data_IF_736935420171
#
_entry.id   IF_736935420171
#
_cell.length_a   1.000
_cell.length_b   1.000
_cell.length_c   1.000
_cell.angle_alpha   90.00
_cell.angle_beta   90.00
_cell.angle_gamma   90.00
#
_symmetry.space_group_name_H-M   'P 1'
#
loop_
_entity.id
_entity.type
_entity.pdbx_description
1 polymer ?
#
# COMPACT_ATOMS: atom_id res chain seq x y z
N UNK A 1 15.77 -33.71 7.08
CA UNK A 1 15.15 -32.70 5.83
C UNK A 1 14.15 -31.19 6.98
N UNK A 2 13.50 -31.71 7.71
CA UNK A 2 12.39 -31.32 8.47
C UNK A 2 13.04 -29.62 9.41
N UNK A 3 14.36 -30.25 10.16
CA UNK A 3 15.08 -29.26 10.82
C UNK A 3 15.90 -28.48 10.21
N UNK A 4 16.50 -28.78 9.22
CA UNK A 4 16.95 -27.69 8.26
C UNK A 4 15.97 -26.67 7.97
N UNK A 5 14.85 -26.90 7.05
CA UNK A 5 14.31 -25.95 7.19
C UNK A 5 13.25 -24.93 8.25
N UNK A 6 13.12 -25.70 9.41
CA UNK A 6 13.14 -24.94 10.50
C UNK A 6 14.55 -23.78 11.23
N UNK A 7 15.61 -24.39 11.09
CA UNK A 7 16.67 -23.09 10.91
C UNK A 7 16.55 -22.47 10.03
N UNK A 8 16.18 -22.75 8.90
CA UNK A 8 16.65 -21.77 7.81
C UNK A 8 15.22 -20.51 8.35
N UNK A 9 14.03 -21.02 8.86
CA UNK A 9 12.78 -20.12 9.34
C UNK A 9 12.87 -19.28 9.81
N UNK A 10 13.54 -19.69 11.00
CA UNK A 10 14.08 -18.89 12.23
C UNK A 10 15.47 -18.05 11.60
N UNK A 11 16.34 -18.61 10.72
CA UNK A 11 17.39 -16.97 10.48
C UNK A 11 16.38 -16.26 9.82
N UNK A 12 15.55 -16.53 8.71
CA UNK A 12 14.80 -15.49 8.16
C UNK A 12 14.38 -14.70 9.07
N UNK A 13 13.51 -15.16 10.19
CA UNK A 13 12.66 -14.54 11.31
C UNK A 13 14.17 -13.04 11.78
N UNK A 14 14.89 -13.91 12.42
CA UNK A 14 15.36 -13.17 12.92
C UNK A 14 16.45 -12.33 12.30
N UNK A 15 16.70 -12.27 10.85
CA UNK A 15 16.86 -11.06 9.95
C UNK A 15 15.72 -10.12 9.78
N UNK A 16 14.74 -10.92 9.42
CA UNK A 16 13.39 -9.49 9.89
C UNK A 16 13.12 -8.94 10.50
N UNK A 17 13.71 -9.23 12.00
CA UNK A 17 13.33 -8.53 13.29
C UNK A 17 14.53 -7.27 13.43
N UNK A 18 15.30 -7.48 12.79
CA UNK A 18 16.60 -7.14 12.98
C UNK A 18 16.77 -5.91 11.94
N UNK A 19 16.33 -5.71 10.81
CA UNK A 19 15.72 -5.04 9.86
C UNK A 19 14.49 -4.04 10.00
N UNK A 20 13.73 -4.67 10.88
CA UNK A 20 12.54 -3.91 11.57
C UNK A 20 12.99 -2.47 12.77
N UNK A 21 14.06 -3.24 13.24
CA UNK A 21 14.35 -2.88 14.75
C UNK A 21 15.62 -1.53 14.31
N UNK A 22 16.07 -2.06 13.01
CA UNK A 22 16.79 -1.24 12.28
C UNK A 22 16.26 0.07 11.39
N UNK A 23 15.44 -0.34 10.76
CA UNK A 23 14.32 0.65 10.38
C UNK A 23 13.67 1.88 11.11
N UNK A 24 13.09 1.27 12.30
CA UNK A 24 12.54 1.92 13.51
C UNK A 24 13.54 3.10 14.24
N UNK A 25 14.34 2.36 14.03
CA UNK A 25 15.77 3.29 15.02
C UNK A 25 16.56 4.23 13.97
N UNK A 26 16.48 3.87 12.44
CA UNK A 26 16.27 4.94 11.84
C UNK A 26 16.00 6.25 11.64
N UNK A 27 14.62 5.65 11.58
CA UNK A 27 13.65 6.62 11.13
C UNK A 27 13.04 7.45 12.62
N UNK A 28 13.32 6.95 13.80
CA UNK A 28 13.35 8.05 15.16
C UNK A 28 14.17 9.13 15.21
N UNK A 29 15.49 8.41 14.39
CA UNK A 29 17.06 9.51 15.02
C UNK A 29 17.18 10.65 13.62
N UNK A 30 16.00 10.38 12.42
CA UNK A 30 15.89 10.98 11.65
C UNK A 30 16.81 10.74 10.25
N UNK A 31 17.47 10.03 9.99
CA UNK A 31 18.46 9.13 9.34
C UNK A 31 17.68 8.10 7.55
N UNK A 32 18.00 7.94 7.35
CA UNK A 32 17.97 7.47 6.15
C UNK A 32 18.16 6.09 6.04
N UNK A 33 16.43 5.48 6.10
CA UNK A 33 16.36 4.30 6.01
C UNK A 33 16.95 3.63 5.60
N UNK A 34 17.72 3.52 4.63
CA UNK A 34 18.39 2.83 3.52
C UNK A 34 20.26 2.90 4.00
N UNK A 35 20.66 4.13 3.87
CA UNK A 35 22.16 4.17 3.80
C UNK A 35 22.32 5.09 5.01
N UNK A 36 21.61 5.30 6.32
CA UNK A 36 22.02 5.54 7.34
C UNK A 36 22.35 7.04 7.82
N UNK A 37 22.73 8.10 6.57
CA UNK A 37 23.19 8.97 6.19
C UNK A 37 21.97 9.81 7.11
N UNK A 38 21.82 11.40 7.36
CA UNK A 38 20.90 12.32 7.87
C UNK A 38 19.88 12.28 6.65
N UNK A 39 18.67 11.69 7.27
CA UNK A 39 17.57 12.00 6.28
C UNK A 39 16.86 13.32 5.69
N UNK A 40 16.57 13.83 4.32
CA UNK A 40 15.93 14.72 4.05
C UNK A 40 14.84 15.22 4.57
N UNK A 41 13.90 16.33 5.15
CA UNK A 41 13.61 16.54 6.29
C UNK A 41 12.11 16.33 6.13
N UNK A 42 11.49 15.50 7.00
CA UNK A 42 9.62 14.66 6.64
C UNK A 42 9.97 13.50 6.37
N UNK A 43 10.90 13.06 5.50
CA UNK A 43 11.38 11.76 4.54
C UNK A 43 12.11 10.84 4.98
N UNK A 44 11.78 9.57 4.75
CA UNK A 44 12.31 8.59 5.68
C UNK A 44 14.44 7.90 4.71
N UNK A 45 14.24 8.75 3.51
CA UNK A 45 15.57 8.76 2.94
C UNK A 45 16.18 9.77 2.70
N UNK A 46 17.36 9.90 2.45
CA UNK A 46 18.52 11.36 1.88
C UNK A 46 18.05 11.05 0.59
N UNK A 47 18.58 12.57 -0.17
CA UNK A 47 17.77 12.96 -1.27
C UNK A 47 18.97 11.80 -2.39
N UNK A 48 20.24 11.52 -1.89
CA UNK A 48 20.54 10.29 -3.04
C UNK A 48 20.03 8.99 -3.29
N UNK A 49 19.74 8.19 -1.98
CA UNK A 49 18.99 7.12 -1.91
C UNK A 49 17.57 7.56 -2.56
N UNK A 50 16.84 9.00 -2.38
CA UNK A 50 15.42 8.81 -3.13
C UNK A 50 15.89 8.45 -4.40
N UNK A 51 16.46 9.72 -5.04
CA UNK A 51 16.83 9.90 -6.50
C UNK A 51 17.51 8.51 -7.18
N UNK A 52 18.25 7.45 -6.35
CA UNK A 52 18.80 6.26 -6.73
C UNK A 52 17.20 5.31 -7.04
N UNK A 53 16.53 5.05 -5.97
CA UNK A 53 15.10 4.44 -5.92
C UNK A 53 14.08 5.07 -6.92
N UNK A 54 14.34 6.16 -6.91
CA UNK A 54 13.35 6.93 -8.13
C UNK A 54 13.37 6.29 -9.45
N UNK A 55 15.16 6.49 -10.23
CA UNK A 55 15.33 5.79 -11.10
C UNK A 55 15.03 4.51 -11.63
N UNK A 56 15.52 3.38 -10.00
CA UNK A 56 15.34 2.30 -10.30
C UNK A 56 13.84 1.75 -10.87
N UNK A 57 12.86 2.66 -10.03
CA UNK A 57 11.62 2.36 -10.38
C UNK A 57 11.05 2.82 -11.49
N UNK A 58 11.46 4.04 -12.03
CA UNK A 58 11.46 4.42 -13.15
C UNK A 58 11.73 2.79 -14.28
N UNK A 59 12.88 2.61 -14.30
CA UNK A 59 13.35 1.33 -15.07
C UNK A 59 13.01 0.26 -15.10
N UNK A 60 12.34 -0.07 -14.04
CA UNK A 60 11.54 -0.80 -13.76
C UNK A 60 10.39 -1.04 -14.33
N UNK A 61 9.54 -0.08 -13.92
CA UNK A 61 8.52 0.54 -14.69
C UNK A 61 8.20 0.44 -16.09
N UNK A 62 9.18 0.72 -16.67
CA UNK A 62 9.58 1.12 -18.46
C UNK A 62 9.68 -0.27 -19.08
N UNK A 63 10.44 -0.85 -18.29
CA UNK A 63 11.15 -2.33 -18.45
C UNK A 63 9.62 -2.97 -18.25
N UNK A 64 9.09 -3.24 -17.21
CA UNK A 64 8.25 -4.13 -16.96
C UNK A 64 6.75 -3.76 -16.78
N UNK A 65 6.43 -2.26 -16.99
CA UNK A 65 5.25 -1.73 -17.42
C UNK A 65 4.43 -2.83 -17.75
N UNK A 66 3.38 -3.10 -17.06
CA UNK A 66 2.21 -4.06 -17.15
C UNK A 66 0.76 -3.41 -17.47
N UNK A 67 1.09 -2.19 -18.50
CA UNK A 67 0.43 -1.86 -19.68
C UNK A 67 -0.27 -0.56 -18.91
N UNK A 68 0.32 0.51 -20.33
CA UNK A 68 -0.50 2.14 -20.28
C UNK A 68 -2.05 1.55 -21.64
N UNK A 69 -2.91 1.09 -21.06
CA UNK A 69 -4.30 1.29 -22.43
C UNK A 69 -4.82 2.48 -21.62
N UNK A 70 -5.28 3.20 -22.78
CA UNK A 70 -5.59 4.53 -22.62
C UNK A 70 -7.13 4.02 -22.20
N UNK A 71 -7.63 2.47 -21.59
CA UNK A 71 -8.88 2.13 -21.31
C UNK A 71 -9.83 1.82 -23.18
N UNK A 72 -9.55 2.44 -23.86
CA UNK A 72 -9.79 2.76 -25.68
C UNK A 72 -9.85 1.29 -25.78
N UNK A 73 -9.16 0.31 -26.19
CA UNK A 73 -8.81 -1.34 -26.45
C UNK A 73 -9.89 -1.39 -26.04
N UNK A 74 -10.57 -1.68 -24.68
CA UNK A 74 -11.14 -2.82 -24.30
C UNK A 74 -10.26 -3.85 -23.49
N UNK A 75 -9.17 -3.47 -22.89
CA UNK A 75 -8.39 -4.22 -22.06
C UNK A 75 -8.28 -3.82 -20.56
N UNK A 76 -7.92 -4.55 -20.15
CA UNK A 76 -7.64 -4.67 -18.66
C UNK A 76 -6.10 -3.87 -18.01
N UNK A 77 -6.61 -2.91 -17.20
CA UNK A 77 -4.81 -1.89 -17.05
C UNK A 77 -4.01 -2.52 -16.27
N UNK A 78 -4.34 -4.17 -15.90
CA UNK A 78 -3.72 -4.69 -14.76
C UNK A 78 -2.77 -6.19 -15.42
N UNK A 79 -3.73 -6.66 -17.08
CA UNK A 79 -2.68 -8.09 -17.49
C UNK A 79 -2.85 -7.85 -19.15
N UNK A 80 -4.24 -6.79 -19.16
CA UNK A 80 -4.15 -7.07 -21.02
C UNK A 80 -5.54 -7.82 -21.48
N UNK A 81 -5.91 -8.61 -20.17
CA UNK A 81 -7.19 -9.50 -20.66
C UNK A 81 -8.42 -8.34 -21.17
N UNK A 82 -8.93 -8.93 -22.22
CA UNK A 82 -10.73 -8.55 -22.15
C UNK A 82 -10.90 -7.89 -21.52
N UNK A 83 -11.42 -6.93 -21.36
CA UNK A 83 -12.16 -6.22 -20.32
C UNK A 83 -13.85 -6.91 -19.60
N UNK A 84 -14.27 -7.26 -18.85
CA UNK A 84 -15.89 -7.63 -18.97
C UNK A 84 -16.19 -6.33 -19.27
N UNK A 85 -17.15 -6.31 -19.94
CA UNK A 85 -18.74 -5.28 -20.61
C UNK A 85 -18.79 -4.16 -19.80
N UNK A 86 -18.64 -2.43 -19.73
CA UNK A 86 -19.05 -1.83 -18.85
C UNK A 86 -18.06 -1.87 -17.48
N UNK A 87 -17.29 -2.25 -17.77
CA UNK A 87 -15.88 -2.61 -16.75
C UNK A 87 -14.67 -2.23 -17.11
N UNK A 88 -13.82 -1.94 -16.03
CA UNK A 88 -12.56 -1.44 -16.66
C UNK A 88 -11.43 -2.42 -16.48
N UNK A 89 -11.78 -3.28 -16.14
CA UNK A 89 -10.55 -4.47 -15.54
C UNK A 89 -10.91 -6.19 -16.08
N UNK A 90 -10.39 -7.02 -16.37
CA UNK A 90 -11.08 -8.61 -16.91
C UNK A 90 -11.94 -9.30 -15.72
N UNK A 91 -12.20 -10.49 -15.96
CA UNK A 91 -12.89 -11.11 -15.32
C UNK A 91 -11.76 -11.57 -13.68
N UNK A 92 -10.77 -12.07 -13.50
CA UNK A 92 -10.16 -12.30 -13.11
C UNK A 92 -10.08 -11.01 -11.63
N UNK A 93 -9.39 -10.07 -12.58
CA UNK A 93 -9.01 -8.51 -11.70
C UNK A 93 -10.08 -8.15 -10.97
N UNK A 94 -11.64 -8.65 -12.02
CA UNK A 94 -12.95 -7.91 -10.97
C UNK A 94 -12.93 -8.59 -10.11
N UNK A 95 -12.93 -10.02 -9.73
CA UNK A 95 -13.17 -10.75 -8.55
C UNK A 95 -11.89 -10.68 -7.66
N UNK A 96 -10.27 -10.46 -8.25
CA UNK A 96 -9.46 -10.09 -6.89
C UNK A 96 -10.12 -8.98 -6.33
N UNK A 97 -10.65 -7.53 -7.24
CA UNK A 97 -10.72 -6.43 -6.70
C UNK A 97 -11.62 -6.90 -5.26
N UNK A 98 -12.98 -7.49 -6.13
CA UNK A 98 -14.16 -7.32 -4.58
C UNK A 98 -13.66 -8.38 -3.75
N UNK A 99 -12.56 -9.20 -3.97
CA UNK A 99 -12.17 -9.66 -2.58
C UNK A 99 -11.32 -9.15 -1.79
N UNK A 100 -10.57 -8.44 -2.19
CA UNK A 100 -10.09 -6.81 -1.50
C UNK A 100 -10.90 -6.01 -1.04
N UNK A 101 -11.75 -6.03 -1.69
CA UNK A 101 -12.88 -4.61 -1.10
C UNK A 101 -13.47 -5.19 -0.15
N UNK A 102 -14.06 -6.36 -0.25
CA UNK A 102 -14.63 -7.37 1.52
C UNK A 102 -13.93 -7.04 2.24
N UNK A 103 -12.46 -7.32 2.38
CA UNK A 103 -11.62 -6.94 3.02
C UNK A 103 -11.27 -5.72 3.92
N UNK A 104 -10.93 -4.91 2.70
CA UNK A 104 -10.95 -3.67 3.19
C UNK A 104 -12.32 -2.90 4.09
N UNK A 105 -13.54 -3.63 4.08
CA UNK A 105 -14.97 -2.97 4.55
C UNK A 105 -14.59 -3.59 6.23
N UNK A 106 -14.19 -5.00 5.89
CA UNK A 106 -14.46 -5.12 7.47
C UNK A 106 -13.64 -5.34 8.38
N UNK A 107 -12.17 -4.10 7.98
CA UNK A 107 -11.27 -3.40 8.66
C UNK A 107 -11.86 -2.29 8.65
N UNK A 108 -13.29 -2.12 8.58
CA UNK A 108 -13.45 -0.14 8.33
C UNK A 108 -14.53 -0.47 9.31
N UNK A 109 -14.38 -0.04 10.61
CA UNK A 109 -15.15 0.16 12.01
C UNK A 109 -15.80 1.99 11.23
N UNK A 110 -17.00 1.66 10.90
CA UNK A 110 -18.01 2.96 10.81
C UNK A 110 -18.53 3.25 11.92
N UNK A 111 -18.27 2.62 12.94
CA UNK A 111 -18.89 2.75 14.16
C UNK A 111 -18.68 4.62 14.95
N UNK A 112 -17.90 4.36 15.00
CA UNK A 112 -17.13 5.74 15.68
C UNK A 112 -16.84 6.74 14.18
N UNK A 113 -17.39 7.08 13.54
CA UNK A 113 -16.85 7.79 12.38
C UNK A 113 -17.72 9.17 12.96
N UNK A 114 -16.63 10.56 12.97
CA UNK A 114 -16.47 11.78 12.86
C UNK A 114 -18.52 12.29 12.43
N UNK A 115 -18.65 11.96 11.10
CA UNK A 115 -19.80 12.54 10.90
C UNK A 115 -21.04 11.98 11.22
N UNK A 116 -20.94 10.86 11.85
CA UNK A 116 -22.59 10.29 12.57
C UNK A 116 -22.29 10.59 13.60
N UNK A 117 -21.67 11.42 14.41
CA UNK A 117 -21.74 11.82 15.84
C UNK A 117 -22.38 13.86 15.43
N UNK A 118 -21.26 14.08 14.43
CA UNK A 118 -21.64 15.59 13.70
C UNK A 118 -22.81 15.97 13.62
N UNK A 119 -24.31 14.93 12.72
CA UNK A 119 -25.44 15.90 12.58
C UNK A 119 -26.34 16.30 14.39
N UNK A 120 -25.39 16.32 15.09
CA UNK A 120 -26.42 16.62 16.05
C UNK A 120 -26.60 18.19 15.60
N UNK A 121 -25.74 19.20 15.03
CA UNK A 121 -25.54 20.45 14.92
C UNK A 121 -26.49 20.46 13.91
N UNK A 122 -27.01 19.96 12.41
CA UNK A 122 -27.87 20.46 11.93
C UNK A 122 -29.40 19.94 11.86
N UNK A 123 -29.05 18.77 12.52
CA UNK A 123 -30.59 18.23 12.70
C UNK A 123 -30.49 18.59 14.81
N UNK A 124 -31.10 19.87 14.60
CA UNK A 124 -31.49 20.71 16.27
C UNK A 124 -32.92 20.06 16.65
N UNK A 125 -33.13 19.19 17.22
CA UNK A 125 -34.34 18.79 17.99
C UNK A 125 -34.56 19.85 18.56
N UNK A 126 -36.07 20.41 17.92
CA UNK A 126 -36.89 21.56 18.41
C UNK A 126 -37.08 20.83 19.80
N UNK A 127 -36.70 21.95 20.94
CA UNK A 127 -37.80 21.64 21.90
C UNK A 127 -39.10 21.80 21.80
N UNK A 128 -39.70 20.84 21.90
CA UNK A 128 -40.82 20.74 22.03
C UNK A 128 -41.35 21.18 23.57
N UNK A 129 -41.90 22.20 23.57
CA UNK A 129 -42.35 22.87 25.08
C UNK A 129 -43.99 23.03 24.74
#
# INVERSE_FOLDING_TARGET
MAAYYRKREERKEAMRRRQRERYAKRRTEGLCTDCGKKASAGKRLCLDCFLRRRRYDKRYFDAYRRVKTDFSDGLCRLCNEPVVPGKKLCATHCDILRENLKKANAQQSNVDHPWRHGNQLIFKKGDTQ
#
